data_IF_210901140355
#
_entry.id   IF_210901140355
#
_cell.length_a   1.000
_cell.length_b   1.000
_cell.length_c   1.000
_cell.angle_alpha   90.00
_cell.angle_beta   90.00
_cell.angle_gamma   90.00
#
_symmetry.space_group_name_H-M   'P 1'
#
loop_
_entity.id
_entity.type
_entity.pdbx_description
1 polymer ?
#
# COMPACT_ATOMS: atom_id res chain seq x y z
N UNK A 1 21.39 5.27 -26.56
CA UNK A 1 19.79 4.81 -26.56
C UNK A 1 19.17 6.50 -25.97
N UNK A 2 18.21 7.30 -26.16
CA UNK A 2 18.49 8.79 -25.57
C UNK A 2 16.99 7.75 -25.03
N UNK A 3 17.17 8.01 -23.25
CA UNK A 3 16.09 7.38 -22.08
C UNK A 3 14.99 8.81 -22.04
N UNK A 4 15.16 9.75 -21.94
CA UNK A 4 14.03 10.55 -21.99
C UNK A 4 13.27 11.14 -23.60
N UNK A 5 13.41 10.22 -24.39
CA UNK A 5 12.81 9.81 -25.51
C UNK A 5 11.41 9.06 -25.68
N UNK A 6 11.29 8.07 -24.41
CA UNK A 6 10.29 7.68 -24.08
C UNK A 6 8.94 8.57 -22.81
N UNK A 7 9.49 9.21 -22.76
CA UNK A 7 8.90 10.14 -21.62
C UNK A 7 7.35 10.71 -22.16
N UNK A 8 6.54 10.67 -21.49
CA UNK A 8 4.99 11.15 -21.79
C UNK A 8 4.76 12.13 -20.66
N UNK A 9 4.50 13.26 -21.33
CA UNK A 9 3.49 14.26 -19.95
C UNK A 9 2.36 13.49 -19.27
N UNK A 10 2.08 13.45 -18.00
CA UNK A 10 0.98 13.36 -17.61
C UNK A 10 0.12 14.53 -16.77
N UNK A 11 -1.23 14.05 -16.94
CA UNK A 11 -1.79 15.08 -16.86
C UNK A 11 -2.04 15.25 -15.10
N UNK A 12 -1.91 16.74 -14.86
CA UNK A 12 -1.87 16.86 -13.48
C UNK A 12 -2.67 17.21 -12.71
N UNK A 13 -3.28 16.26 -12.07
CA UNK A 13 -4.79 16.45 -11.17
C UNK A 13 -5.15 17.13 -10.21
N UNK A 14 -5.64 17.60 -9.76
CA UNK A 14 -6.04 18.30 -8.53
C UNK A 14 -6.25 17.11 -7.40
N UNK A 15 -5.38 16.85 -6.72
CA UNK A 15 -5.27 15.79 -5.44
C UNK A 15 -5.39 16.77 -4.45
N UNK A 16 -6.07 16.32 -3.45
CA UNK A 16 -5.95 16.53 -1.90
C UNK A 16 -4.88 16.22 -1.18
N UNK A 17 -4.29 16.84 -0.03
CA UNK A 17 -3.51 15.86 0.84
C UNK A 17 -4.22 14.43 1.39
N UNK A 18 -3.21 13.30 0.74
CA UNK A 18 -3.50 12.11 1.03
C UNK A 18 -3.28 11.50 2.45
N UNK A 19 -3.72 12.10 3.62
CA UNK A 19 -3.41 12.12 5.12
C UNK A 19 -4.80 12.37 5.14
N UNK A 20 -5.23 13.70 4.96
CA UNK A 20 -6.18 14.21 4.97
C UNK A 20 -7.49 13.35 4.89
N UNK A 21 -7.33 13.19 3.37
CA UNK A 21 -8.54 12.28 2.59
C UNK A 21 -8.50 10.48 3.92
N UNK A 22 -7.47 10.11 3.97
CA UNK A 22 -7.65 8.51 4.76
C UNK A 22 -7.72 9.01 6.08
N UNK A 23 -7.90 9.99 6.84
CA UNK A 23 -8.53 10.28 8.35
C UNK A 23 -10.24 10.66 7.98
N UNK A 24 -9.87 11.14 7.36
CA UNK A 24 -11.47 11.33 7.09
C UNK A 24 -12.16 10.22 6.34
N UNK A 25 -11.92 9.13 5.80
CA UNK A 25 -12.27 7.95 5.73
C UNK A 25 -12.40 7.10 6.83
N UNK A 26 -11.48 6.89 7.61
CA UNK A 26 -11.49 6.39 9.38
C UNK A 26 -12.63 6.93 9.89
N UNK A 27 -12.54 8.54 10.38
CA UNK A 27 -13.59 9.11 10.65
C UNK A 27 -14.99 8.39 10.88
N UNK A 28 -15.39 8.31 9.16
CA UNK A 28 -16.65 8.33 8.61
C UNK A 28 -16.71 6.72 9.26
N UNK A 29 -15.95 6.12 8.97
CA UNK A 29 -16.19 4.75 9.50
C UNK A 29 -16.40 4.32 10.51
N UNK A 30 -15.62 4.88 11.55
CA UNK A 30 -15.91 4.86 13.30
C UNK A 30 -17.49 5.56 13.63
N UNK A 31 -18.07 6.93 12.72
CA UNK A 31 -19.44 6.98 12.48
C UNK A 31 -20.54 6.26 11.90
N UNK A 32 -20.05 4.89 11.61
CA UNK A 32 -21.04 3.91 11.31
C UNK A 32 -20.89 4.42 9.58
N UNK A 33 -20.22 5.26 9.04
CA UNK A 33 -20.51 5.91 7.80
C UNK A 33 -19.48 4.94 6.87
N UNK A 34 -19.89 4.26 5.96
CA UNK A 34 -19.11 3.49 4.51
C UNK A 34 -18.06 2.13 5.68
N UNK A 35 -17.14 1.80 4.56
CA UNK A 35 -16.46 0.57 4.95
C UNK A 35 -15.04 1.21 4.86
N UNK A 36 -14.23 0.70 5.64
CA UNK A 36 -13.08 1.24 5.90
C UNK A 36 -11.63 -0.07 5.57
N UNK A 37 -11.00 0.20 4.60
CA UNK A 37 -10.32 -1.13 3.67
C UNK A 37 -8.59 -1.38 4.40
N UNK A 38 -8.30 -0.14 5.25
CA UNK A 38 -6.98 0.25 5.60
C UNK A 38 -6.81 -0.02 7.23
N UNK A 39 -7.89 -1.20 7.69
CA UNK A 39 -7.43 -1.96 8.62
C UNK A 39 -5.85 -1.81 9.17
N UNK A 40 -6.01 -2.85 10.61
CA UNK A 40 -5.09 -3.12 11.25
C UNK A 40 -4.09 -4.58 10.52
N UNK A 41 -4.74 -5.39 9.62
CA UNK A 41 -4.66 -6.28 9.10
C UNK A 41 -3.80 -6.01 7.97
N UNK A 42 -4.09 -5.07 7.39
CA UNK A 42 -3.64 -4.67 6.21
C UNK A 42 -2.08 -3.94 6.45
N UNK A 43 -1.84 -3.29 7.17
CA UNK A 43 -0.45 -3.14 8.00
C UNK A 43 0.33 -4.41 8.58
N UNK A 44 -0.05 -5.35 8.95
CA UNK A 44 0.42 -6.43 9.54
C UNK A 44 0.80 -7.38 8.03
N UNK A 45 -0.13 -7.51 7.04
CA UNK A 45 0.57 -7.16 5.60
C UNK A 45 1.78 -7.07 5.26
N UNK A 46 1.40 -5.74 5.38
CA UNK A 46 3.24 -4.75 4.99
C UNK A 46 4.09 -5.43 6.20
N UNK A 47 4.05 -5.84 7.46
CA UNK A 47 4.93 -6.01 7.56
C UNK A 47 5.40 -7.47 7.86
N UNK A 48 4.72 -8.48 7.11
CA UNK A 48 4.82 -9.42 6.79
C UNK A 48 5.54 -9.97 5.10
N UNK A 49 5.35 -8.96 4.34
CA UNK A 49 6.24 -8.69 3.33
C UNK A 49 7.08 -7.96 3.51
N UNK A 50 7.61 -7.42 4.32
CA UNK A 50 9.11 -7.00 4.99
C UNK A 50 9.42 -7.77 4.92
N UNK A 51 9.61 -8.61 6.00
CA UNK A 51 10.06 -10.00 6.89
C UNK A 51 10.72 -10.74 5.57
N UNK A 52 9.38 -11.20 4.75
CA UNK A 52 9.58 -12.35 3.68
C UNK A 52 10.55 -11.96 2.80
N UNK A 53 10.56 -10.70 2.52
CA UNK A 53 11.99 -9.65 1.64
C UNK A 53 13.49 -9.60 2.25
N UNK A 54 13.41 -9.86 3.28
CA UNK A 54 14.74 -10.01 4.17
C UNK A 54 15.06 -11.45 4.09
N UNK A 55 14.05 -12.02 4.32
CA UNK A 55 14.48 -13.36 3.99
C UNK A 55 14.40 -13.99 2.90
N UNK A 56 14.00 -13.91 1.60
CA UNK A 56 14.10 -14.54 0.67
C UNK A 56 15.60 -13.77 -0.21
N UNK A 57 16.02 -12.48 0.37
CA UNK A 57 17.23 -12.08 0.16
C UNK A 57 18.48 -12.77 0.64
N UNK A 58 18.18 -13.08 2.07
CA UNK A 58 19.30 -13.90 2.69
C UNK A 58 18.96 -15.79 2.02
N UNK A 59 18.07 -15.36 1.99
CA UNK A 59 17.98 -17.60 0.73
C UNK A 59 18.13 -17.02 -0.57
N UNK A 60 18.45 -16.37 -1.20
CA UNK A 60 18.93 -16.02 -2.05
C UNK A 60 17.42 -16.74 -2.89
N UNK A 61 16.22 -16.77 -2.34
CA UNK A 61 15.36 -18.00 -3.20
C UNK A 61 13.59 -16.83 -2.88
N UNK A 62 12.66 -17.27 -3.89
CA UNK A 62 11.81 -16.90 -3.84
C UNK A 62 10.60 -17.87 -3.09
N UNK A 63 10.07 -16.83 -2.12
CA UNK A 63 9.22 -17.58 -0.88
C UNK A 63 7.60 -17.09 -1.28
N UNK A 64 7.05 -18.44 -0.57
CA UNK A 64 5.35 -18.08 -0.68
C UNK A 64 5.13 -16.86 0.25
N UNK A 65 4.23 -16.10 0.30
CA UNK A 65 3.66 -15.02 1.04
C UNK A 65 1.98 -15.77 2.13
N UNK A 66 2.37 -16.59 2.96
CA UNK A 66 1.05 -17.46 3.62
C UNK A 66 0.00 -15.64 3.68
N UNK A 67 -1.08 -16.60 3.93
CA UNK A 67 -2.32 -15.92 4.10
C UNK A 67 -2.65 -14.95 5.44
N UNK A 68 -2.78 -14.17 5.78
CA UNK A 68 -3.23 -13.88 6.74
C UNK A 68 -4.77 -13.76 7.28
N UNK A 69 -4.79 -14.42 8.62
CA UNK A 69 -6.14 -14.66 9.02
C UNK A 69 -6.35 -13.68 10.19
N UNK A 70 -8.02 -13.02 9.98
CA UNK A 70 -8.48 -11.92 11.05
C UNK A 70 -9.28 -12.54 12.13
#
# INVERSE_FOLDING_TARGET
IDFFAGWQETPQGSYDNAFKLQWEAFLRHVAGEGGFRWNLLEGAKGVQLAELGLQSWKQRRWLKVPELKA
#
